data_IF_498569691929
#
_entry.id   IF_498569691929
#
_cell.length_a   1.000
_cell.length_b   1.000
_cell.length_c   1.000
_cell.angle_alpha   90.00
_cell.angle_beta   90.00
_cell.angle_gamma   90.00
#
_symmetry.space_group_name_H-M   'P 1'
#
loop_
_entity.id
_entity.type
_entity.pdbx_description
1 polymer ?
#
# COMPACT_ATOMS: atom_id res chain seq x y z
N UNK A 1 31.80 3.48 -2.47
CA UNK A 1 31.11 3.55 -3.53
C UNK A 1 30.04 5.32 -3.42
N UNK A 2 29.93 6.28 -3.89
CA UNK A 2 29.35 6.63 -4.38
C UNK A 2 28.38 6.82 -5.76
N UNK A 3 27.13 6.73 -5.76
CA UNK A 3 26.75 6.83 -7.47
C UNK A 3 25.65 7.85 -7.45
N UNK A 4 25.11 8.98 -7.83
CA UNK A 4 24.84 9.92 -7.87
C UNK A 4 23.89 9.94 -9.45
N UNK A 5 22.96 9.39 -9.93
CA UNK A 5 22.15 9.72 -10.98
C UNK A 5 20.82 10.19 -11.28
N UNK A 6 20.45 11.01 -12.66
CA UNK A 6 19.16 11.26 -12.35
C UNK A 6 18.25 10.04 -13.11
N UNK A 7 17.29 10.13 -13.29
CA UNK A 7 16.35 9.10 -14.24
C UNK A 7 15.28 9.65 -14.61
N UNK A 8 15.29 9.61 -15.82
CA UNK A 8 14.01 10.37 -16.95
C UNK A 8 13.37 9.35 -17.59
N UNK A 9 12.45 8.02 -16.92
CA UNK A 9 12.19 7.05 -17.45
C UNK A 9 10.60 7.24 -17.60
N UNK A 10 10.06 6.64 -18.59
CA UNK A 10 8.44 5.92 -19.25
C UNK A 10 8.05 4.86 -19.76
N UNK A 11 6.77 4.21 -19.48
CA UNK A 11 6.32 2.99 -20.34
C UNK A 11 7.15 1.90 -19.30
N UNK A 12 7.79 1.94 -18.39
CA UNK A 12 8.21 0.91 -17.80
C UNK A 12 6.89 0.71 -16.95
N UNK A 13 7.09 -1.11 -18.09
CA UNK A 13 5.76 -2.03 -18.07
C UNK A 13 6.06 -2.60 -16.25
N UNK A 14 4.96 -2.64 -15.41
CA UNK A 14 4.54 -3.42 -14.22
C UNK A 14 4.73 -4.95 -14.07
N UNK A 15 3.43 -5.15 -14.89
CA UNK A 15 3.81 -6.81 -15.08
C UNK A 15 4.88 -7.52 -15.08
N UNK A 16 5.91 -7.18 -15.68
CA UNK A 16 7.27 -8.09 -15.48
C UNK A 16 8.10 -8.11 -14.32
N UNK A 17 7.67 -6.89 -13.42
CA UNK A 17 8.25 -6.93 -12.48
C UNK A 17 7.35 -7.77 -11.60
N UNK A 18 6.97 -8.56 -11.87
CA UNK A 18 6.34 -9.99 -10.63
C UNK A 18 6.85 -10.63 -9.52
N UNK A 19 8.44 -10.78 -10.39
CA UNK A 19 9.48 -11.62 -9.22
C UNK A 19 10.17 -10.77 -7.89
N UNK A 20 10.17 -9.36 -8.09
CA UNK A 20 10.22 -8.40 -7.22
C UNK A 20 9.28 -7.91 -5.98
N UNK A 21 7.72 -8.39 -5.89
CA UNK A 21 6.86 -7.95 -5.55
C UNK A 21 6.62 -9.53 -5.19
N UNK A 22 6.05 -10.35 -5.89
CA UNK A 22 5.64 -11.34 -6.00
C UNK A 22 5.45 -12.29 -4.20
N UNK A 23 6.76 -12.43 -4.02
CA UNK A 23 6.68 -12.62 -2.66
C UNK A 23 6.64 -11.96 -1.26
N UNK A 24 6.46 -10.77 -1.29
CA UNK A 24 6.16 -9.79 -0.29
C UNK A 24 4.99 -9.26 -0.05
N UNK A 25 4.12 -9.49 -0.93
CA UNK A 25 2.33 -9.23 -1.68
C UNK A 25 1.38 -10.15 -2.08
N UNK A 26 0.11 -10.29 -1.28
CA UNK A 26 -0.62 -11.18 -1.81
C UNK A 26 -1.27 -10.84 -3.27
N UNK A 27 -0.80 -9.48 -3.95
CA UNK A 27 -1.21 -8.75 -5.01
C UNK A 27 -1.01 -9.43 -6.11
N UNK A 28 -1.66 -9.86 -7.27
CA UNK A 28 -1.42 -9.88 -8.72
C UNK A 28 -1.63 -8.88 -9.43
N UNK A 29 -0.21 -7.64 -10.08
CA UNK A 29 -0.47 -6.76 -10.95
C UNK A 29 -1.12 -7.41 -12.48
N UNK A 30 -1.66 -6.92 -12.79
CA UNK A 30 -2.51 -7.55 -14.42
C UNK A 30 -2.25 -6.72 -15.58
N UNK A 31 -1.82 -5.28 -14.97
CA UNK A 31 -1.53 -4.40 -15.90
C UNK A 31 -0.78 -2.64 -15.14
N UNK A 32 -0.64 -2.16 -15.90
CA UNK A 32 0.45 -0.67 -15.40
C UNK A 32 1.08 -0.40 -16.10
N UNK A 33 1.70 0.92 -16.34
CA UNK A 33 2.92 1.51 -16.94
C UNK A 33 3.45 2.79 -15.82
N UNK A 34 4.79 2.76 -15.31
CA UNK A 34 5.37 3.16 -14.66
C UNK A 34 5.95 4.33 -15.45
N UNK A 35 6.29 6.07 -15.21
CA UNK A 35 7.14 7.24 -15.82
C UNK A 35 7.74 7.32 -14.34
N UNK A 36 9.06 8.24 -14.25
CA UNK A 36 9.64 8.39 -13.17
C UNK A 36 11.09 9.42 -13.67
N UNK A 37 10.69 10.59 -12.86
CA UNK A 37 11.64 11.80 -13.10
C UNK A 37 12.29 12.08 -12.02
N UNK A 38 13.47 12.21 -11.49
CA UNK A 38 13.89 12.26 -10.59
C UNK A 38 15.20 11.65 -10.37
N UNK A 39 16.15 12.12 -9.06
CA UNK A 39 17.72 11.30 -8.66
C UNK A 39 17.50 10.61 -7.89
N UNK A 40 18.08 9.34 -8.18
CA UNK A 40 18.32 8.37 -7.16
C UNK A 40 20.32 8.98 -6.88
N UNK A 41 20.70 8.57 -5.29
CA UNK A 41 21.68 8.46 -4.66
C UNK A 41 21.80 7.17 -4.21
N UNK A 42 23.29 6.52 -4.16
CA UNK A 42 23.07 5.37 -3.53
C UNK A 42 24.90 5.99 -2.69
N UNK A 43 24.78 5.01 -1.83
CA UNK A 43 26.54 5.46 -0.93
C UNK A 43 26.38 4.51 -0.43
N UNK A 44 27.59 2.92 -0.33
CA UNK A 44 27.84 2.26 0.23
C UNK A 44 29.07 2.47 1.17
N UNK A 45 28.57 2.22 2.56
CA UNK A 45 29.80 2.18 3.68
C UNK A 45 30.68 1.02 3.76
N UNK A 46 31.93 0.99 3.97
CA UNK A 46 32.38 0.63 4.45
C UNK A 46 31.89 -1.05 5.40
N UNK A 47 31.05 -0.48 6.28
CA UNK A 47 30.37 -1.60 7.22
C UNK A 47 29.41 -2.40 6.73
N UNK A 48 28.78 -2.53 5.51
CA UNK A 48 27.76 -3.37 5.16
C UNK A 48 26.57 -2.33 5.04
N UNK A 49 26.24 -1.36 5.30
CA UNK A 49 25.03 -0.54 5.35
C UNK A 49 25.15 0.37 4.11
N UNK A 50 24.40 0.10 2.78
CA UNK A 50 24.01 0.57 2.04
C UNK A 50 22.90 1.82 2.04
N UNK A 51 23.17 2.39 1.31
CA UNK A 51 22.06 3.82 1.52
C UNK A 51 21.19 4.27 0.13
N UNK A 52 20.82 4.04 0.30
CA UNK A 52 19.92 4.50 -1.45
C UNK A 52 18.97 5.73 -0.94
N UNK A 53 18.89 6.66 -1.84
CA UNK A 53 17.54 7.49 -1.88
C UNK A 53 17.19 8.30 -2.85
N UNK A 54 16.00 7.83 -3.20
CA UNK A 54 15.21 8.48 -4.68
C UNK A 54 14.44 9.79 -4.28
N UNK A 55 14.63 10.66 -4.93
CA UNK A 55 13.58 11.97 -4.90
C UNK A 55 13.16 12.00 -6.09
N UNK A 56 12.04 12.48 -6.25
CA UNK A 56 11.29 13.01 -7.83
C UNK A 56 10.19 12.47 -7.71
N UNK A 57 9.44 12.45 -8.89
CA UNK A 57 7.95 12.31 -9.09
C UNK A 57 7.85 11.01 -9.90
N UNK A 58 6.55 9.90 -9.44
CA UNK A 58 6.34 8.26 -10.12
C UNK A 58 5.01 8.79 -10.45
N UNK A 59 4.51 8.41 -11.87
CA UNK A 59 3.35 8.32 -12.25
C UNK A 59 3.06 7.03 -12.56
N UNK A 60 1.63 6.66 -12.35
CA UNK A 60 1.59 4.98 -12.84
C UNK A 60 0.65 5.28 -13.33
N UNK A 61 0.02 4.81 -14.50
CA UNK A 61 -1.17 4.96 -15.78
C UNK A 61 -1.57 3.34 -15.76
N UNK A 62 -2.85 3.24 -16.10
CA UNK A 62 -3.38 1.90 -16.10
C UNK A 62 -2.74 0.51 -15.31
N UNK A 63 -3.37 1.12 -14.52
CA UNK A 63 -3.05 -0.16 -13.06
C UNK A 63 -4.15 -0.91 -12.88
N UNK A 64 -3.71 -2.07 -13.00
CA UNK A 64 -4.86 -3.34 -12.49
C UNK A 64 -4.41 -4.52 -11.45
N UNK A 65 -5.28 -5.00 -10.89
CA UNK A 65 -4.66 -5.80 -9.88
C UNK A 65 -5.57 -6.40 -8.95
N UNK A 66 -5.15 -8.00 -9.01
CA UNK A 66 -6.13 -8.72 -8.42
C UNK A 66 -5.65 -9.66 -7.28
N UNK A 67 -6.53 -9.28 -6.15
CA UNK A 67 -6.23 -10.33 -4.90
C UNK A 67 -6.21 -11.77 -5.21
N UNK A 68 -4.86 -12.36 -4.96
CA UNK A 68 -4.48 -13.19 -5.19
C UNK A 68 -4.94 -14.80 -4.80
N UNK A 69 -5.41 -14.69 -3.34
CA UNK A 69 -6.21 -15.78 -2.60
C UNK A 69 -7.86 -16.04 -3.45
N UNK A 70 -8.56 -14.87 -3.86
CA UNK A 70 -9.92 -14.66 -4.43
C UNK A 70 -10.01 -14.45 -6.17
N UNK A 71 -8.75 -14.34 -6.28
CA UNK A 71 -8.85 -13.82 -8.17
C UNK A 71 -9.27 -12.84 -8.84
N UNK A 72 -9.87 -12.15 -7.37
CA UNK A 72 -11.22 -10.88 -7.76
C UNK A 72 -10.34 -9.46 -8.02
N UNK A 73 -10.89 -8.26 -8.57
CA UNK A 73 -10.30 -6.86 -8.73
C UNK A 73 -10.22 -6.48 -7.33
N UNK A 74 -8.93 -5.92 -7.12
CA UNK A 74 -8.67 -5.65 -5.61
C UNK A 74 -8.17 -4.12 -5.89
N UNK A 75 -7.84 -3.58 -6.71
CA UNK A 75 -7.55 -2.29 -7.21
C UNK A 75 -7.07 -1.79 -8.18
N UNK A 76 -7.71 -0.68 -9.21
CA UNK A 76 -7.34 -0.38 -10.30
C UNK A 76 -7.29 1.67 -10.04
N UNK A 77 -6.45 1.85 -11.40
CA UNK A 77 -7.16 3.44 -11.29
C UNK A 77 -6.24 3.64 -13.00
N UNK A 78 -6.66 4.73 -13.60
CA UNK A 78 -6.25 5.21 -15.08
C UNK A 78 -4.90 6.03 -14.37
N UNK A 79 -5.03 6.94 -13.55
CA UNK A 79 -3.90 7.67 -13.52
C UNK A 79 -3.56 7.83 -11.70
N UNK A 80 -2.35 7.42 -11.49
CA UNK A 80 -2.08 7.80 -9.98
C UNK A 80 -0.65 8.70 -9.80
N UNK A 81 -0.24 9.95 -9.60
CA UNK A 81 0.66 10.58 -9.49
C UNK A 81 1.23 10.53 -8.01
N UNK A 82 2.30 10.61 -7.64
CA UNK A 82 3.00 10.51 -6.55
C UNK A 82 3.95 11.98 -6.64
N UNK A 83 4.14 13.16 -6.05
CA UNK A 83 4.86 14.33 -6.20
C UNK A 83 5.42 14.66 -5.14
N UNK A 84 6.94 15.14 -5.09
CA UNK A 84 7.76 14.97 -4.37
C UNK A 84 8.10 14.02 -2.95
N UNK A 85 8.07 12.98 -4.00
CA UNK A 85 8.64 11.74 -3.24
C UNK A 85 10.37 11.45 -2.76
N UNK A 86 10.27 11.38 -1.41
CA UNK A 86 11.90 11.03 -1.10
C UNK A 86 11.60 10.03 -0.04
N UNK A 87 12.14 8.57 -0.78
CA UNK A 87 12.32 7.37 -0.47
C UNK A 87 13.90 7.20 -0.19
N UNK A 88 13.71 6.67 1.02
CA UNK A 88 15.72 6.60 1.73
C UNK A 88 15.34 4.96 1.94
N UNK A 89 16.26 4.14 1.46
CA UNK A 89 16.33 2.48 1.76
C UNK A 89 17.36 2.08 3.59
N UNK A 90 17.56 2.91 4.32
CA UNK A 90 18.19 2.19 5.51
C UNK A 90 18.64 4.02 5.87
N UNK A 91 18.03 4.59 7.06
CA UNK A 91 16.93 3.42 7.60
C UNK A 91 16.01 4.01 6.76
N UNK A 92 14.45 3.20 6.54
CA UNK A 92 13.87 3.43 5.77
C UNK A 92 12.84 3.90 6.02
N UNK A 93 12.69 5.10 5.27
CA UNK A 93 11.68 6.28 5.51
C UNK A 93 11.05 6.37 3.68
N UNK A 94 9.70 7.41 3.77
CA UNK A 94 8.96 7.77 2.67
C UNK A 94 8.52 8.86 3.14
N UNK A 95 8.23 9.87 1.93
CA UNK A 95 7.89 11.45 1.88
C UNK A 95 7.35 11.65 0.92
N UNK A 96 5.80 11.98 1.24
CA UNK A 96 5.08 12.45 -0.66
C UNK A 96 4.45 13.57 0.21
N UNK A 97 4.79 14.56 -0.92
CA UNK A 97 4.53 15.97 -1.47
C UNK A 97 2.86 15.79 -1.24
N UNK A 98 2.73 15.22 -2.51
CA UNK A 98 0.86 14.58 -2.87
C UNK A 98 1.06 13.44 -3.91
N UNK A 99 -0.18 12.86 -3.40
CA UNK A 99 -0.74 11.49 -4.11
C UNK A 99 -2.14 12.32 -4.79
N UNK A 100 -2.12 11.92 -5.74
CA UNK A 100 -3.48 12.30 -6.70
C UNK A 100 -3.94 11.08 -7.16
N UNK A 101 -5.15 10.49 -7.33
CA UNK A 101 -5.62 9.23 -7.97
C UNK A 101 -6.84 9.64 -8.76
N UNK A 102 -7.14 8.99 -9.64
CA UNK A 102 -8.06 9.89 -11.10
C UNK A 102 -8.25 8.18 -11.26
N UNK A 103 -9.87 7.85 -11.68
CA UNK A 103 -10.15 6.69 -11.95
C UNK A 103 -10.15 5.89 -11.48
N UNK A 104 -10.21 5.97 -9.78
CA UNK A 104 -9.50 4.92 -9.14
C UNK A 104 -10.66 3.75 -8.65
N UNK A 105 -10.34 2.56 -8.47
CA UNK A 105 -11.31 1.32 -7.86
C UNK A 105 -10.80 0.77 -6.59
N UNK A 106 -11.33 0.81 -5.61
CA UNK A 106 -10.70 0.01 -4.25
C UNK A 106 -11.72 -1.21 -4.01
N UNK A 107 -11.70 -2.12 -3.86
CA UNK A 107 -12.28 -3.32 -3.03
C UNK A 107 -11.96 -3.36 -1.48
N UNK A 108 -12.73 -2.98 -0.52
CA UNK A 108 -12.52 -3.44 0.41
C UNK A 108 -13.53 -3.94 1.51
N UNK A 109 -12.55 -4.97 2.01
CA UNK A 109 -13.78 -5.73 2.97
C UNK A 109 -13.41 -5.91 4.53
N UNK A 110 -13.94 -5.71 5.44
CA UNK A 110 -13.62 -6.12 7.02
C UNK A 110 -14.42 -7.47 6.77
N UNK A 111 -13.24 -8.62 7.10
CA UNK A 111 -13.85 -9.81 7.56
C UNK A 111 -14.65 -9.97 9.12
N UNK A 112 -15.29 -11.26 9.25
CA UNK A 112 -16.34 -11.34 10.43
C UNK A 112 -14.69 -11.42 11.79
N UNK A 113 -13.59 -11.74 11.28
CA UNK A 113 -12.49 -11.58 12.56
C UNK A 113 -11.75 -10.05 12.91
N UNK A 114 -12.78 -9.07 12.31
CA UNK A 114 -12.42 -7.56 12.09
C UNK A 114 -10.97 -6.86 11.16
N UNK A 115 -10.46 -8.11 10.47
CA UNK A 115 -9.45 -8.16 9.64
C UNK A 115 -9.85 -7.00 8.44
N UNK A 116 -9.09 -6.20 7.62
CA UNK A 116 -8.98 -5.46 6.67
C UNK A 116 -8.46 -6.62 5.37
N UNK A 117 -9.11 -7.18 4.29
CA UNK A 117 -8.66 -7.46 3.20
C UNK A 117 -7.20 -6.62 2.80
N UNK A 118 -6.87 -5.41 2.49
CA UNK A 118 -6.15 -4.75 2.38
C UNK A 118 -4.78 -4.82 3.68
N UNK A 119 -4.87 -5.29 4.74
CA UNK A 119 -3.91 -5.42 5.56
C UNK A 119 -3.21 -7.04 5.24
N UNK A 120 -3.62 -8.04 4.91
CA UNK A 120 -3.60 -9.05 4.22
C UNK A 120 -2.93 -9.14 3.14
N UNK A 121 -2.84 -8.27 2.25
CA UNK A 121 -1.87 -7.55 0.94
C UNK A 121 -0.13 -7.41 1.36
N UNK A 122 0.05 -6.17 2.44
CA UNK A 122 1.34 -6.38 3.05
C UNK A 122 1.94 -7.28 4.04
N UNK A 123 1.11 -8.82 4.14
CA UNK A 123 1.22 -9.50 4.98
C UNK A 123 2.58 -10.46 4.06
N UNK A 124 3.53 -10.32 5.00
CA UNK A 124 4.41 -12.20 4.40
C UNK A 124 4.01 -12.97 3.92
N UNK A 125 4.11 -13.68 2.68
CA UNK A 125 3.35 -15.17 2.12
C UNK A 125 3.76 -16.34 3.23
N UNK A 126 4.42 -16.09 4.19
CA UNK A 126 4.83 -16.97 5.17
C UNK A 126 3.17 -16.93 6.34
N UNK A 127 3.40 -15.80 6.85
CA UNK A 127 2.57 -15.71 7.28
C UNK A 127 1.14 -15.18 7.31
N UNK A 128 0.86 -15.56 6.09
CA UNK A 128 -0.45 -15.43 5.60
C UNK A 128 -0.90 -17.29 5.51
N UNK A 129 -0.10 -17.92 4.95
CA UNK A 129 -0.48 -19.70 5.23
C UNK A 129 0.14 -20.19 6.84
N UNK A 130 0.22 -19.14 7.89
CA UNK A 130 0.16 -19.76 9.41
C UNK A 130 -1.33 -19.44 9.66
N UNK A 131 -2.23 -18.77 8.62
CA UNK A 131 -3.61 -18.11 9.71
C UNK A 131 -4.79 -18.96 8.94
N UNK A 132 -4.21 -20.05 8.55
CA UNK A 132 -5.55 -21.28 8.63
C UNK A 132 -5.80 -21.92 10.26
N UNK A 133 -7.24 -21.36 9.82
CA UNK A 133 -8.13 -21.92 11.29
C UNK A 133 -7.86 -23.18 11.37
N UNK A 134 -7.19 -23.07 12.82
CA UNK A 134 -7.20 -24.38 13.27
C UNK A 134 -8.71 -24.48 14.11
N UNK A 135 -9.89 -25.49 14.26
CA UNK A 135 -10.89 -25.33 14.65
C UNK A 135 -10.24 -25.31 16.34
N UNK A 136 -10.88 -24.35 17.33
CA UNK A 136 -10.70 -23.93 18.45
C UNK A 136 -12.08 -25.02 18.92
N UNK A 137 -11.95 -26.13 19.86
CA UNK A 137 -13.02 -26.86 20.60
C UNK A 137 -13.26 -25.65 21.76
N UNK A 138 -14.68 -24.97 21.54
CA UNK A 138 -15.22 -23.92 22.94
C UNK A 138 -14.48 -24.90 24.42
N UNK A 139 -13.61 -23.96 25.18
CA UNK A 139 -14.10 -24.39 26.59
C UNK A 139 -14.21 -22.70 27.10
N UNK A 140 -15.52 -22.18 28.32
CA UNK A 140 -15.73 -21.04 27.95
C UNK A 140 -14.88 -20.58 29.27
N UNK A 141 -14.36 -19.37 29.36
CA UNK A 141 -13.76 -18.30 29.75
C UNK A 141 -13.73 -17.26 29.44
N UNK A 142 -14.32 -16.24 30.13
CA UNK A 142 -14.69 -14.33 30.30
C UNK A 142 -13.11 -13.91 30.02
N UNK A 143 -12.86 -13.43 28.97
CA UNK A 143 -12.11 -12.74 28.47
C UNK A 143 -11.51 -11.16 28.71
N UNK A 144 -11.13 -10.72 29.60
CA UNK A 144 -11.01 -9.20 29.92
C UNK A 144 -10.63 -8.67 28.24
N UNK A 145 -11.08 -7.92 27.56
CA UNK A 145 -10.68 -7.35 26.40
C UNK A 145 -9.66 -6.50 26.42
N UNK A 146 -8.48 -6.79 27.02
CA UNK A 146 -7.36 -5.76 26.40
C UNK A 146 -7.21 -5.41 25.42
N UNK A 147 -7.54 -3.90 24.67
CA UNK A 147 -7.36 -3.25 23.40
C UNK A 147 -5.76 -4.13 23.00
N UNK A 148 -5.36 -4.33 22.10
CA UNK A 148 -4.23 -4.48 22.04
C UNK A 148 -3.18 -2.98 21.71
N UNK A 149 -2.16 -3.01 22.40
CA UNK A 149 -1.44 -2.35 22.58
C UNK A 149 -0.70 -1.79 20.88
N UNK A 150 -0.71 -0.54 21.06
CA UNK A 150 -0.26 0.04 19.63
C UNK A 150 0.86 -0.59 18.82
N UNK A 151 0.93 -1.06 17.86
CA UNK A 151 2.36 -1.51 17.23
C UNK A 151 3.30 -0.61 17.38
N UNK A 152 4.27 -0.81 17.64
CA UNK A 152 5.46 -0.12 17.68
C UNK A 152 6.05 0.36 16.26
N UNK A 153 5.81 -0.64 15.41
CA UNK A 153 6.60 -0.31 14.38
C UNK A 153 5.49 0.08 13.50
N UNK A 154 5.16 1.95 13.27
CA UNK A 154 4.33 2.57 12.30
C UNK A 154 5.85 3.03 11.11
N UNK A 155 5.26 2.38 9.92
CA UNK A 155 6.77 2.44 9.06
C UNK A 155 6.69 4.10 8.59
N UNK A 156 7.69 4.35 8.66
CA UNK A 156 8.01 5.84 8.63
C UNK A 156 7.51 6.42 7.15
N UNK A 157 6.38 6.74 7.07
CA UNK A 157 5.74 6.94 6.07
C UNK A 157 4.49 8.24 6.12
N UNK A 158 4.94 9.25 5.38
CA UNK A 158 4.31 10.77 5.49
C UNK A 158 3.97 11.22 4.34
N UNK A 159 2.53 11.88 4.26
CA UNK A 159 1.63 12.05 2.67
C UNK A 159 1.47 13.58 3.01
N UNK A 160 1.79 14.62 2.42
CA UNK A 160 1.31 16.14 2.81
C UNK A 160 0.07 16.27 2.54
N UNK A 161 -0.33 15.73 1.23
CA UNK A 161 -2.04 15.53 0.33
C UNK A 161 -2.53 14.80 -0.63
N UNK A 162 -3.70 13.99 -0.38
CA UNK A 162 -4.62 13.16 -0.79
C UNK A 162 -5.08 13.86 -1.73
N UNK A 163 -5.57 13.69 -3.05
CA UNK A 163 -6.68 14.16 -3.85
C UNK A 163 -7.29 12.78 -4.43
N UNK A 164 -8.35 12.66 -4.64
CA UNK A 164 -9.20 11.47 -5.42
C UNK A 164 -9.95 12.00 -5.93
N UNK A 165 -10.25 11.44 -7.62
CA UNK A 165 -11.15 11.72 -8.47
C UNK A 165 -11.63 10.67 -8.94
N UNK A 166 -12.87 11.19 -9.36
CA UNK A 166 -13.92 9.85 -10.44
C UNK A 166 -13.54 8.14 -9.38
N UNK A 167 -13.66 8.14 -8.80
CA UNK A 167 -13.27 7.00 -7.88
C UNK A 167 -14.54 5.89 -7.83
N UNK A 168 -14.60 4.62 -7.76
CA UNK A 168 -15.77 3.73 -7.16
C UNK A 168 -14.71 3.10 -5.99
N UNK A 169 -15.60 2.42 -4.79
CA UNK A 169 -15.60 1.46 -4.01
C UNK A 169 -16.22 0.87 -3.51
N UNK A 170 -16.10 -0.47 -3.47
CA UNK A 170 -16.97 -1.51 -3.13
C UNK A 170 -16.21 -1.89 -1.87
N UNK A 171 -17.07 -1.84 -0.92
CA UNK A 171 -17.32 -2.21 0.66
C UNK A 171 -18.04 -3.86 0.98
N UNK A 172 -17.40 -4.23 1.95
CA UNK A 172 -18.18 -5.24 2.36
C UNK A 172 -17.75 -5.58 4.01
N UNK A 173 -18.96 -5.87 4.07
CA UNK A 173 -18.57 -5.55 5.94
C UNK A 173 -19.30 -7.26 6.66
N UNK A 174 -18.26 -7.97 6.97
CA UNK A 174 -18.66 -9.53 7.59
C UNK A 174 -19.10 -9.55 8.96
N UNK A 175 -18.28 -8.80 9.37
CA UNK A 175 -17.80 -8.37 11.17
C UNK A 175 -19.47 -8.03 11.49
N UNK A 176 -20.39 -6.94 11.12
CA UNK A 176 -21.46 -6.79 11.56
C UNK A 176 -22.78 -7.78 11.11
N UNK A 177 -23.47 -8.27 12.14
CA UNK A 177 -25.04 -9.11 11.65
C UNK A 177 -25.82 -8.16 11.62
N UNK A 178 -26.61 -8.19 10.51
CA UNK A 178 -26.77 -8.90 9.03
C UNK A 178 -25.22 -8.51 8.04
N UNK A 179 -24.80 -9.21 7.17
CA UNK A 179 -23.85 -8.73 6.55
C UNK A 179 -24.22 -7.32 6.00
N UNK A 180 -23.25 -5.90 5.84
CA UNK A 180 -23.54 -5.13 4.66
C UNK A 180 -22.65 -5.12 3.62
N UNK A 181 -23.25 -4.45 2.34
CA UNK A 181 -21.98 -4.17 0.83
C UNK A 181 -23.22 -3.02 0.85
N UNK A 182 -21.77 -2.22 0.59
CA UNK A 182 -21.97 -1.02 -0.08
C UNK A 182 -21.12 -0.92 -1.81
N UNK A 183 -21.80 -0.03 -2.50
CA UNK A 183 -21.42 0.09 -3.98
C UNK A 183 -21.09 1.89 -3.93
N UNK A 184 -19.58 2.72 -3.48
CA UNK A 184 -19.70 4.12 -3.75
C UNK A 184 -18.96 4.19 -4.96
N UNK A 185 -19.73 5.03 -5.89
CA UNK A 185 -19.34 6.03 -7.02
C UNK A 185 -19.25 7.75 -6.94
N UNK A 186 -18.73 8.04 -8.34
CA UNK A 186 -17.67 9.23 -8.09
C UNK A 186 -17.55 9.33 -6.60
N UNK A 187 -16.67 8.72 -6.30
CA UNK A 187 -15.79 9.04 -4.66
C UNK A 187 -14.80 9.81 -5.39
N UNK A 188 -14.75 11.49 -4.67
CA UNK A 188 -14.15 12.26 -4.99
C UNK A 188 -13.90 13.33 -3.74
N UNK A 189 -12.38 13.62 -3.55
CA UNK A 189 -12.15 14.57 -2.17
C UNK A 189 -10.77 14.96 -1.86
N UNK A 190 -10.37 16.11 -1.17
CA UNK A 190 -8.90 15.56 -0.59
C UNK A 190 -8.55 15.91 0.57
N UNK A 191 -7.59 15.49 1.12
CA UNK A 191 -7.36 15.29 2.10
C UNK A 191 -5.46 15.80 2.64
N UNK A 192 -5.89 16.67 3.52
CA UNK A 192 -4.31 17.11 3.72
C UNK A 192 -3.81 17.11 4.99
N UNK A 193 -2.94 16.63 5.08
CA UNK A 193 -2.13 16.02 6.48
C UNK A 193 -1.29 17.58 7.21
N UNK A 194 -1.48 18.20 7.81
CA UNK A 194 -0.35 19.22 8.46
C UNK A 194 -0.37 18.99 9.61
N UNK A 195 1.52 18.25 8.82
CA UNK A 195 2.32 18.34 10.38
C UNK A 195 2.59 19.66 11.21
N UNK A 196 2.14 19.76 12.31
CA UNK A 196 2.58 20.75 13.36
C UNK A 196 3.75 20.05 13.92
N UNK A 197 4.82 21.04 13.65
CA UNK A 197 5.94 20.46 14.33
C UNK A 197 5.64 20.98 15.50
N UNK A 198 6.38 19.85 16.33
CA UNK A 198 6.05 19.49 18.00
C UNK A 198 6.76 21.18 18.60
N UNK A 199 5.34 21.44 19.76
CA UNK A 199 6.19 22.26 20.69
C UNK A 199 7.19 21.61 21.49
#
# INVERSE_FOLDING_TARGET
LKVDCRIDASGIDLVPLRPYYETATNVIVTGGAAATKGRLTYAAARAGNARARYTGDVTITNFGSLDRPTSQDLMRWKTLTLTDVDAVSEPFSLSLGAVAADGFYARIILNADATLNLQQLLAPRAAAQAAAPIPRTSAGGVATTTLPDKPDSALPVSIGRIQLSDGEVQYADYFVQPNYTAHLTNVAGTVSATVQPGA
#
